data_IF_625971997427
#
_entry.id   IF_625971997427
#
_cell.length_a   1.000
_cell.length_b   1.000
_cell.length_c   1.000
_cell.angle_alpha   90.00
_cell.angle_beta   90.00
_cell.angle_gamma   90.00
#
_symmetry.space_group_name_H-M   'P 1'
#
loop_
_entity.id
_entity.type
_entity.pdbx_description
1 polymer ?
#
# COMPACT_ATOMS: atom_id res chain seq x y z
N UNK A 1 -46.38 -4.92 -5.28
CA UNK A 1 -46.47 -4.74 -6.38
C UNK A 1 -45.19 -5.28 -7.12
N UNK A 2 -44.58 -6.24 -8.06
CA UNK A 2 -43.97 -6.74 -8.14
C UNK A 2 -43.75 -5.82 -9.63
N UNK A 3 -42.16 -5.39 -9.72
CA UNK A 3 -42.12 -4.48 -10.57
C UNK A 3 -41.24 -4.97 -11.70
N UNK A 4 -41.77 -4.78 -12.96
CA UNK A 4 -40.80 -6.29 -14.13
C UNK A 4 -39.97 -5.39 -14.80
N UNK A 5 -38.88 -4.83 -14.20
CA UNK A 5 -37.96 -4.62 -14.65
C UNK A 5 -37.15 -5.59 -15.63
N UNK A 6 -36.73 -5.04 -16.33
CA UNK A 6 -35.37 -5.92 -17.66
C UNK A 6 -33.93 -5.85 -16.70
N UNK A 7 -33.47 -6.55 -16.02
CA UNK A 7 -32.33 -6.87 -14.99
C UNK A 7 -31.41 -7.72 -15.71
N UNK A 8 -30.29 -7.48 -15.10
CA UNK A 8 -28.91 -9.00 -15.04
C UNK A 8 -29.89 -10.31 -14.89
N UNK A 9 -30.11 -11.22 -15.20
CA UNK A 9 -30.13 -12.28 -14.94
C UNK A 9 -28.87 -12.96 -14.69
N UNK A 10 -29.04 -13.87 -13.74
CA UNK A 10 -27.78 -14.54 -12.68
C UNK A 10 -28.00 -15.88 -12.08
N UNK A 11 -27.86 -17.14 -13.25
CA UNK A 11 -28.19 -18.36 -12.91
C UNK A 11 -27.65 -19.41 -11.73
N UNK A 12 -28.14 -19.44 -10.51
CA UNK A 12 -26.99 -20.03 -9.78
C UNK A 12 -27.77 -21.35 -9.51
N UNK A 13 -26.72 -22.49 -9.14
CA UNK A 13 -27.26 -23.94 -9.05
C UNK A 13 -27.61 -23.71 -7.45
N UNK A 14 -28.54 -24.31 -7.07
CA UNK A 14 -28.92 -24.72 -5.71
C UNK A 14 -28.24 -26.09 -5.48
N UNK A 15 -27.25 -25.71 -4.37
CA UNK A 15 -26.79 -27.38 -4.20
C UNK A 15 -27.44 -28.38 -3.22
N UNK A 16 -28.66 -27.76 -2.53
CA UNK A 16 -29.02 -28.27 -1.50
C UNK A 16 -30.48 -29.73 -2.03
N UNK A 17 -30.85 -30.01 -3.32
CA UNK A 17 -31.07 -31.27 -3.78
C UNK A 17 -30.77 -31.99 -4.86
N UNK A 18 -30.52 -33.40 -4.23
CA UNK A 18 -29.56 -34.12 -5.37
C UNK A 18 -30.11 -34.59 -6.68
N UNK A 19 -31.54 -34.27 -7.08
CA UNK A 19 -32.54 -34.57 -8.53
C UNK A 19 -32.82 -34.05 -8.97
N UNK A 20 -32.83 -32.62 -8.56
CA UNK A 20 -33.45 -31.73 -10.04
C UNK A 20 -32.57 -30.76 -9.67
N UNK A 21 -31.79 -30.28 -10.71
CA UNK A 21 -31.15 -28.97 -11.08
C UNK A 21 -32.14 -27.77 -10.94
N UNK A 22 -32.20 -27.28 -9.70
CA UNK A 22 -32.81 -25.95 -9.80
C UNK A 22 -31.83 -24.57 -10.12
N UNK A 23 -32.31 -23.60 -11.00
CA UNK A 23 -31.58 -22.96 -11.23
C UNK A 23 -32.22 -21.72 -10.80
N UNK A 24 -31.74 -21.21 -9.16
CA UNK A 24 -32.26 -19.79 -8.72
C UNK A 24 -31.70 -18.99 -9.79
N UNK A 25 -32.63 -17.75 -10.06
CA UNK A 25 -32.58 -17.04 -11.21
C UNK A 25 -32.11 -15.24 -10.01
N UNK A 26 -31.65 -14.95 -9.96
CA UNK A 26 -31.25 -13.23 -9.41
C UNK A 26 -31.45 -12.26 -10.80
N UNK A 27 -32.68 -11.60 -10.68
CA UNK A 27 -32.86 -10.72 -10.87
C UNK A 27 -32.25 -9.79 -10.09
N UNK A 28 -31.28 -8.65 -10.57
CA UNK A 28 -30.53 -7.63 -9.78
C UNK A 28 -31.05 -6.57 -11.01
N UNK A 29 -31.49 -5.66 -10.24
CA UNK A 29 -32.27 -4.45 -11.43
C UNK A 29 -32.10 -3.49 -10.66
N UNK A 30 -31.87 -2.89 -9.37
CA UNK A 30 -31.96 -2.04 -9.16
C UNK A 30 -31.00 -2.18 -6.94
N UNK A 31 -30.05 -1.09 -6.94
CA UNK A 31 -29.55 -1.04 -5.48
C UNK A 31 -30.01 0.48 -5.36
N UNK A 32 -30.06 0.57 -3.99
CA UNK A 32 -30.27 1.65 -3.01
C UNK A 32 -29.57 1.92 -1.84
N UNK A 33 -28.96 2.98 -2.23
CA UNK A 33 -28.33 3.31 -0.82
C UNK A 33 -28.28 4.87 -0.38
N UNK A 34 -29.03 5.29 0.48
CA UNK A 34 -29.28 6.27 1.00
C UNK A 34 -30.66 6.73 -0.11
N UNK A 35 -30.22 8.27 -0.73
CA UNK A 35 -31.09 8.68 -2.11
C UNK A 35 -30.29 8.40 -3.35
N UNK A 36 -29.16 7.84 -3.15
CA UNK A 36 -28.13 7.55 -4.39
C UNK A 36 -28.98 5.93 -4.94
N UNK A 37 -29.34 5.64 -5.88
CA UNK A 37 -30.05 4.96 -7.02
C UNK A 37 -29.32 4.37 -7.91
N UNK A 38 -29.07 3.22 -8.15
CA UNK A 38 -28.42 2.23 -9.41
C UNK A 38 -28.92 1.46 -10.22
N UNK A 39 -29.47 1.64 -11.29
CA UNK A 39 -30.33 0.73 -12.27
C UNK A 39 -29.25 0.13 -13.32
N UNK A 40 -29.36 -1.57 -13.11
CA UNK A 40 -28.36 -2.00 -13.61
C UNK A 40 -28.89 -2.72 -14.82
N UNK A 41 -28.63 -2.76 -16.23
CA UNK A 41 -29.28 -4.11 -17.54
C UNK A 41 -28.50 -3.83 -18.79
N UNK A 42 -28.54 -5.38 -19.05
CA UNK A 42 -27.49 -6.24 -20.01
C UNK A 42 -27.52 -5.47 -21.23
N UNK A 43 -28.59 -4.54 -21.60
CA UNK A 43 -28.99 -4.37 -23.00
C UNK A 43 -29.72 -2.41 -22.59
N UNK A 44 -29.26 -1.92 -23.96
CA UNK A 44 -29.76 -0.71 -24.12
C UNK A 44 -31.00 -0.78 -23.85
N UNK A 45 -31.85 -1.52 -24.63
CA UNK A 45 -33.39 -0.90 -24.70
C UNK A 45 -33.94 -1.62 -22.90
N UNK A 46 -33.47 -2.62 -22.54
CA UNK A 46 -33.71 -3.42 -21.18
C UNK A 46 -33.70 -1.87 -20.24
N UNK A 47 -32.54 -0.90 -20.38
CA UNK A 47 -32.57 0.02 -19.35
C UNK A 47 -33.54 1.32 -19.95
N UNK A 48 -33.86 1.40 -20.87
CA UNK A 48 -34.09 2.56 -21.53
C UNK A 48 -36.15 2.36 -20.73
N UNK A 49 -36.56 0.58 -21.07
CA UNK A 49 -37.62 0.34 -20.10
C UNK A 49 -37.47 0.61 -18.07
N UNK A 50 -36.54 0.18 -17.94
CA UNK A 50 -36.55 0.10 -16.58
C UNK A 50 -36.77 1.98 -16.00
N UNK A 51 -35.58 2.78 -16.95
CA UNK A 51 -35.79 4.44 -16.81
C UNK A 51 -37.26 4.59 -16.68
N UNK A 52 -38.02 4.01 -17.92
CA UNK A 52 -39.46 4.68 -17.72
C UNK A 52 -40.40 3.93 -16.49
N UNK A 53 -40.11 2.46 -16.51
CA UNK A 53 -40.73 2.17 -14.85
C UNK A 53 -40.62 2.70 -13.97
N UNK A 54 -39.07 3.26 -13.63
CA UNK A 54 -38.53 4.42 -12.48
C UNK A 54 -39.49 5.70 -12.57
N UNK A 55 -39.56 6.05 -13.58
CA UNK A 55 -40.28 7.09 -13.80
C UNK A 55 -41.47 7.39 -13.33
N UNK A 56 -42.08 6.38 -13.60
CA UNK A 56 -43.72 6.02 -13.27
C UNK A 56 -43.93 5.52 -11.97
N UNK A 57 -42.96 4.83 -11.14
CA UNK A 57 -42.74 4.80 -9.80
C UNK A 57 -42.16 6.37 -8.95
N UNK A 58 -41.35 7.11 -9.39
CA UNK A 58 -41.32 8.04 -8.95
C UNK A 58 -42.40 8.98 -8.97
N UNK A 59 -43.27 9.10 -10.22
CA UNK A 59 -44.45 10.26 -9.71
C UNK A 59 -45.44 9.70 -8.61
N UNK A 60 -45.83 8.14 -8.78
CA UNK A 60 -46.63 7.40 -7.86
C UNK A 60 -46.58 8.62 -6.49
N UNK A 61 -45.00 8.03 -6.23
CA UNK A 61 -44.75 8.40 -4.45
C UNK A 61 -44.29 9.96 -4.50
N UNK A 62 -44.83 10.66 -5.45
CA UNK A 62 -44.15 12.16 -5.35
C UNK A 62 -42.66 12.14 -5.21
N UNK A 63 -41.70 11.39 -6.08
CA UNK A 63 -40.04 11.94 -5.96
C UNK A 63 -39.77 12.13 -6.91
N UNK A 64 -38.46 13.18 -6.75
CA UNK A 64 -38.07 14.06 -7.99
C UNK A 64 -36.45 13.65 -8.51
N UNK A 65 -36.64 12.84 -9.78
CA UNK A 65 -35.14 12.58 -9.66
C UNK A 65 -34.17 14.10 -10.12
N UNK A 66 -32.97 14.04 -9.80
CA UNK A 66 -31.86 15.21 -10.45
C UNK A 66 -31.54 15.04 -11.96
N UNK A 67 -32.12 14.82 -12.78
CA UNK A 67 -31.29 14.20 -14.11
C UNK A 67 -29.81 14.96 -14.53
N UNK A 68 -29.62 16.20 -13.81
CA UNK A 68 -28.38 16.64 -13.89
C UNK A 68 -26.96 15.79 -13.53
N UNK A 69 -27.20 14.92 -12.43
CA UNK A 69 -26.69 14.47 -11.66
C UNK A 69 -26.68 12.83 -11.86
N UNK A 70 -27.55 12.42 -12.65
CA UNK A 70 -28.12 10.75 -13.22
C UNK A 70 -27.13 11.21 -14.23
N UNK A 71 -26.45 10.03 -14.39
CA UNK A 71 -25.80 9.53 -15.66
C UNK A 71 -26.10 7.84 -15.92
N UNK A 72 -25.87 7.72 -17.40
CA UNK A 72 -25.54 6.41 -17.51
C UNK A 72 -24.21 6.15 -18.13
N UNK A 73 -23.46 4.82 -17.86
CA UNK A 73 -22.03 4.25 -17.92
C UNK A 73 -22.41 3.11 -18.32
N UNK A 74 -22.12 2.80 -19.76
CA UNK A 74 -22.36 1.75 -20.28
C UNK A 74 -20.42 0.73 -19.87
N UNK A 75 -20.36 -0.18 -19.31
CA UNK A 75 -19.08 -1.28 -19.30
C UNK A 75 -18.93 -2.00 -20.64
N UNK A 76 -18.10 -1.70 -21.20
CA UNK A 76 -17.61 -2.58 -22.88
C UNK A 76 -16.07 -2.08 -22.93
N UNK A 77 -15.21 -3.27 -23.53
CA UNK A 77 -14.00 -3.30 -24.02
C UNK A 77 -13.84 -2.78 -25.34
N UNK A 78 -15.04 -2.37 -25.89
CA UNK A 78 -15.26 -1.97 -27.39
C UNK A 78 -15.58 -0.59 -27.68
N UNK A 79 -15.85 -0.18 -29.17
CA UNK A 79 -16.15 1.29 -29.19
C UNK A 79 -17.52 1.94 -28.09
N UNK A 80 -17.44 3.08 -27.87
CA UNK A 80 -18.73 3.66 -26.51
C UNK A 80 -19.87 3.68 -27.88
N UNK A 81 -20.88 3.06 -27.67
CA UNK A 81 -22.19 2.72 -28.09
C UNK A 81 -22.85 4.06 -27.71
N UNK A 82 -23.60 4.26 -28.88
CA UNK A 82 -24.22 5.78 -29.57
C UNK A 82 -25.48 5.61 -28.84
N UNK A 83 -26.24 5.01 -28.03
CA UNK A 83 -27.34 4.97 -27.57
C UNK A 83 -27.74 6.56 -26.86
N UNK A 84 -28.59 6.81 -26.96
CA UNK A 84 -29.38 8.37 -26.54
C UNK A 84 -30.57 7.21 -25.44
N UNK A 85 -30.33 7.85 -24.33
CA UNK A 85 -31.03 7.22 -22.81
C UNK A 85 -32.06 8.63 -22.34
N UNK A 86 -33.34 8.49 -22.26
CA UNK A 86 -34.48 9.09 -21.59
C UNK A 86 -34.60 8.86 -20.26
N UNK A 87 -34.85 9.94 -19.50
CA UNK A 87 -35.45 9.89 -18.25
C UNK A 87 -36.85 10.51 -18.90
N UNK A 88 -38.44 10.20 -19.05
CA UNK A 88 -39.29 10.76 -19.54
C UNK A 88 -38.49 11.62 -20.56
N UNK A 89 -38.84 13.41 -20.80
CA UNK A 89 -38.19 14.25 -21.66
C UNK A 89 -36.84 14.45 -21.87
N UNK A 90 -36.38 14.32 -20.52
CA UNK A 90 -34.91 14.39 -20.46
C UNK A 90 -33.84 13.64 -21.16
N UNK A 91 -33.04 13.84 -21.47
CA UNK A 91 -31.84 13.19 -22.49
C UNK A 91 -30.72 13.30 -20.98
N UNK A 92 -30.40 12.09 -20.74
CA UNK A 92 -29.49 11.20 -19.86
C UNK A 92 -28.22 11.21 -20.38
N UNK A 93 -27.04 12.29 -19.84
CA UNK A 93 -25.77 12.30 -20.62
C UNK A 93 -24.84 10.53 -20.37
N UNK A 94 -24.37 10.51 -21.57
CA UNK A 94 -23.40 8.79 -21.33
C UNK A 94 -22.50 9.26 -20.94
N UNK A 95 -21.93 8.75 -19.83
CA UNK A 95 -20.27 9.02 -19.05
C UNK A 95 -19.13 7.78 -19.27
N UNK A 96 -18.06 8.05 -19.45
CA UNK A 96 -17.14 7.11 -19.38
C UNK A 96 -16.53 6.95 -18.07
N UNK A 97 -16.59 7.76 -17.04
CA UNK A 97 -16.67 7.89 -15.94
C UNK A 97 -17.34 8.03 -14.75
N UNK A 98 -17.86 7.64 -13.53
CA UNK A 98 -18.70 8.33 -12.85
C UNK A 98 -17.90 7.62 -11.54
N UNK A 99 -18.59 8.83 -9.84
CA UNK A 99 -18.11 8.10 -8.79
C UNK A 99 -18.88 7.96 -8.13
N UNK A 100 -19.28 6.84 -7.86
CA UNK A 100 -20.23 6.37 -7.24
C UNK A 100 -19.70 5.66 -5.22
N UNK A 101 -20.63 6.43 -4.71
CA UNK A 101 -20.23 5.97 -3.10
C UNK A 101 -18.23 6.30 -2.89
N UNK A 102 -18.22 7.44 -3.43
CA UNK A 102 -16.69 7.98 -3.14
C UNK A 102 -15.69 6.96 -4.32
N UNK A 103 -15.87 5.80 -4.79
CA UNK A 103 -15.18 5.36 -6.16
C UNK A 103 -15.47 5.66 -7.54
N UNK A 104 -14.55 6.18 -7.93
CA UNK A 104 -14.40 6.14 -9.47
C UNK A 104 -14.79 5.13 -10.43
N UNK A 105 -15.58 4.69 -10.84
CA UNK A 105 -16.16 3.52 -12.20
C UNK A 105 -15.38 3.87 -13.13
N UNK A 106 -15.01 3.27 -14.08
CA UNK A 106 -14.39 3.36 -15.45
C UNK A 106 -15.00 2.49 -15.97
N UNK A 107 -15.66 2.72 -17.44
CA UNK A 107 -16.17 2.17 -18.39
C UNK A 107 -15.63 0.54 -18.81
N UNK A 108 -13.92 0.66 -18.55
CA UNK A 108 -12.98 -0.39 -18.49
C UNK A 108 -13.19 -1.34 -17.74
N UNK A 109 -13.87 -1.26 -16.58
CA UNK A 109 -13.54 -2.01 -15.47
C UNK A 109 -12.80 -1.87 -14.40
N UNK A 110 -11.22 -1.25 -15.09
CA UNK A 110 -10.42 -0.70 -14.00
C UNK A 110 -10.84 -0.07 -13.23
N UNK A 111 -10.07 0.01 -12.02
CA UNK A 111 -9.53 0.69 -11.06
C UNK A 111 -8.32 1.84 -10.90
N UNK A 112 -7.97 1.99 -11.95
CA UNK A 112 -6.52 3.07 -12.06
C UNK A 112 -7.36 4.08 -11.69
N UNK A 113 -8.16 4.76 -12.47
CA UNK A 113 -9.20 6.08 -12.30
C UNK A 113 -9.49 6.37 -10.34
N UNK A 114 -10.00 5.38 -9.70
CA UNK A 114 -10.18 5.43 -8.44
C UNK A 114 -8.85 5.48 -8.04
N UNK A 115 -7.91 4.44 -7.99
CA UNK A 115 -6.61 4.61 -7.21
C UNK A 115 -5.81 6.16 -7.13
N UNK A 116 -6.31 6.66 -8.30
CA UNK A 116 -5.32 8.03 -8.60
C UNK A 116 -5.97 9.06 -8.25
N UNK A 117 -7.51 9.49 -7.75
CA UNK A 117 -8.38 9.91 -6.98
C UNK A 117 -7.60 9.87 -5.82
N UNK A 118 -7.98 8.39 -5.15
CA UNK A 118 -7.77 8.35 -3.61
C UNK A 118 -6.41 8.59 -3.14
N UNK A 119 -5.17 8.46 -4.05
CA UNK A 119 -3.83 8.99 -4.06
C UNK A 119 -3.76 10.51 -3.78
N UNK A 120 -4.72 11.54 -4.95
CA UNK A 120 -4.79 12.99 -4.64
C UNK A 120 -5.45 13.59 -3.53
N UNK A 121 -6.42 12.72 -2.95
CA UNK A 121 -7.02 13.24 -1.83
C UNK A 121 -6.26 12.24 -0.63
N UNK A 122 -5.79 11.17 -0.50
CA UNK A 122 -4.28 11.00 0.25
C UNK A 122 -3.33 11.96 0.35
N UNK A 123 -2.51 12.55 -0.64
CA UNK A 123 -1.45 13.48 -0.65
C UNK A 123 -2.31 14.47 -0.04
N UNK A 124 -3.37 15.24 -0.74
CA UNK A 124 -3.99 16.53 0.31
C UNK A 124 -4.11 16.08 2.07
N UNK A 125 -4.23 15.15 2.05
CA UNK A 125 -4.57 14.93 3.70
C UNK A 125 -2.68 14.88 4.24
N UNK A 126 -2.08 14.21 3.34
CA UNK A 126 -0.58 14.48 4.29
C UNK A 126 -0.19 15.58 4.27
N UNK A 127 -0.71 16.35 3.47
CA UNK A 127 -0.22 18.06 3.84
C UNK A 127 -0.16 18.34 4.89
N UNK A 128 -1.92 18.31 5.05
CA UNK A 128 -2.56 19.30 5.98
C UNK A 128 -1.78 17.99 7.25
N UNK A 129 -1.14 16.83 7.51
CA UNK A 129 -0.56 16.29 8.73
C UNK A 129 0.78 17.05 8.77
N UNK A 130 1.28 16.81 7.23
CA UNK A 130 2.68 17.74 7.88
C UNK A 130 2.68 19.29 7.69
N UNK A 131 1.49 20.00 8.10
CA UNK A 131 1.48 21.38 8.55
C UNK A 131 1.47 21.05 10.11
N UNK A 132 0.47 20.45 10.45
CA UNK A 132 0.45 20.07 11.82
C UNK A 132 1.65 19.69 12.82
N UNK A 133 2.36 18.76 11.80
CA UNK A 133 3.64 18.62 12.51
C UNK A 133 4.54 19.77 13.02
N UNK A 134 4.77 20.35 11.57
CA UNK A 134 5.60 21.48 11.98
C UNK A 134 5.03 23.01 12.82
N UNK A 135 3.44 22.62 12.79
CA UNK A 135 2.90 23.98 13.88
C UNK A 135 3.37 23.43 15.23
N UNK A 136 3.04 22.30 15.47
CA UNK A 136 3.19 21.64 17.05
C UNK A 136 4.68 20.70 17.19
N UNK A 137 5.77 20.80 16.42
CA UNK A 137 6.84 20.13 16.25
C UNK A 137 6.41 18.90 17.41
N UNK A 138 5.84 17.98 17.24
CA UNK A 138 5.15 16.79 17.39
C UNK A 138 6.09 15.32 17.51
N UNK A 139 6.28 14.59 18.52
CA UNK A 139 7.20 13.79 18.80
C UNK A 139 7.33 12.99 17.30
N UNK A 140 8.06 11.55 16.88
CA UNK A 140 8.13 11.00 15.53
C UNK A 140 7.20 9.78 15.88
N UNK A 141 6.62 9.45 16.94
CA UNK A 141 5.52 7.98 16.84
C UNK A 141 4.53 9.03 16.32
N UNK A 142 4.04 10.58 17.16
CA UNK A 142 2.64 11.07 16.97
C UNK A 142 2.99 11.34 15.08
N UNK A 143 3.79 11.74 14.70
CA UNK A 143 4.18 11.56 13.18
C UNK A 143 3.51 11.06 11.94
N UNK A 144 4.02 9.64 12.92
CA UNK A 144 3.80 8.33 12.51
C UNK A 144 2.27 7.66 12.34
N UNK A 145 1.60 8.08 13.68
CA UNK A 145 0.55 7.39 14.06
C UNK A 145 -1.13 8.46 13.46
N UNK A 146 -0.58 9.83 12.72
CA UNK A 146 -0.98 10.86 12.32
C UNK A 146 -1.58 10.43 10.72
N UNK A 147 -0.39 9.33 10.32
CA UNK A 147 -0.27 9.12 8.94
C UNK A 147 -0.96 7.95 8.85
N UNK A 148 -0.84 7.22 9.56
CA UNK A 148 -1.62 5.84 9.63
C UNK A 148 -3.23 6.01 9.79
N UNK A 149 -3.32 7.33 10.72
CA UNK A 149 -4.61 7.26 11.38
C UNK A 149 -5.76 8.09 10.02
N UNK A 150 -4.74 8.85 9.44
CA UNK A 150 -5.60 10.34 8.65
C UNK A 150 -5.92 9.77 7.10
N UNK A 151 -4.13 9.35 7.24
CA UNK A 151 -3.85 9.30 5.48
C UNK A 151 -3.89 8.02 4.73
N UNK A 152 -3.89 7.26 5.47
CA UNK A 152 -4.00 5.53 5.09
C UNK A 152 -5.48 5.41 5.24
N UNK A 153 -6.61 5.20 5.45
CA UNK A 153 -7.46 5.36 5.78
C UNK A 153 -8.26 5.78 4.51
N UNK A 154 -8.18 7.40 4.11
CA UNK A 154 -8.43 7.92 2.98
C UNK A 154 -7.95 7.43 1.57
N UNK A 155 -6.13 6.61 1.61
CA UNK A 155 -6.06 6.19 0.58
C UNK A 155 -6.46 4.60 0.60
N UNK A 156 -6.74 3.91 1.09
CA UNK A 156 -7.15 2.84 1.26
C UNK A 156 -8.58 2.57 1.49
N UNK A 157 -9.20 3.36 0.98
CA UNK A 157 -10.74 3.60 0.88
C UNK A 157 -11.03 2.66 0.07
N UNK A 158 -12.00 1.40 0.44
CA UNK A 158 -12.14 0.58 -0.62
C UNK A 158 -11.24 -0.23 -0.68
N UNK A 159 -10.19 -0.52 -0.71
CA UNK A 159 -9.03 -1.60 -1.20
C UNK A 159 -9.50 -2.83 -1.22
N UNK A 160 -10.59 -3.19 -0.23
CA UNK A 160 -11.27 -4.49 -0.69
C UNK A 160 -11.61 -4.99 -1.92
N UNK A 161 -11.57 -4.12 -2.85
CA UNK A 161 -12.59 -4.28 -4.27
C UNK A 161 -11.71 -3.88 -5.36
N UNK A 162 -10.43 -2.91 -4.93
CA UNK A 162 -9.51 -2.70 -5.98
C UNK A 162 -8.57 -3.24 -5.91
N UNK A 163 -7.87 -3.32 -4.71
CA UNK A 163 -6.65 -4.05 -4.28
C UNK A 163 -6.13 -4.91 -4.91
N UNK A 164 -6.45 -5.89 -5.73
CA UNK A 164 -6.05 -7.12 -6.61
C UNK A 164 -5.03 -6.35 -8.08
N UNK A 165 -5.44 -5.12 -8.22
CA UNK A 165 -4.85 -4.22 -9.32
C UNK A 165 -3.31 -3.69 -8.41
N UNK A 166 -1.98 -3.27 -9.38
CA UNK A 166 -1.23 -2.65 -8.76
C UNK A 166 -1.11 -1.45 -7.63
N UNK A 167 -0.30 -1.90 -6.92
CA UNK A 167 -0.39 -0.95 -5.67
C UNK A 167 0.60 -0.35 -5.91
N UNK A 168 1.75 0.29 -6.70
CA UNK A 168 2.80 1.44 -6.88
C UNK A 168 2.48 2.31 -6.12
N UNK A 169 1.32 3.03 -7.10
CA UNK A 169 0.81 4.66 -6.62
C UNK A 169 0.56 4.75 -5.30
N UNK A 170 0.12 3.35 -4.65
CA UNK A 170 -0.66 3.77 -2.82
C UNK A 170 0.76 3.85 -2.70
N UNK A 171 1.83 2.74 -2.66
CA UNK A 171 3.25 2.70 -2.18
C UNK A 171 4.04 3.80 -1.95
N UNK A 172 3.71 4.77 -3.24
CA UNK A 172 4.72 5.83 -3.20
C UNK A 172 3.80 7.08 -1.80
N UNK A 173 2.93 7.19 -1.29
CA UNK A 173 2.67 8.40 -0.94
C UNK A 173 3.62 8.28 0.52
N UNK A 174 2.90 6.67 0.90
CA UNK A 174 4.03 6.15 2.28
C UNK A 174 5.15 6.57 2.28
N UNK A 175 6.15 6.15 1.64
CA UNK A 175 7.59 6.34 0.95
C UNK A 175 7.71 7.60 1.39
N UNK A 176 6.64 9.13 -0.01
CA UNK A 176 6.87 9.84 0.06
C UNK A 176 6.81 10.41 1.47
N UNK A 177 6.62 9.97 2.45
CA UNK A 177 5.77 10.73 3.82
C UNK A 177 6.85 10.29 4.65
N UNK A 178 7.65 9.31 4.48
CA UNK A 178 8.59 8.55 5.36
C UNK A 178 9.96 9.05 4.85
N UNK A 179 10.00 9.57 3.35
CA UNK A 179 11.34 10.15 3.37
C UNK A 179 11.33 11.48 3.49
N UNK A 180 10.20 12.22 3.80
CA UNK A 180 9.77 13.79 3.85
C UNK A 180 10.49 14.06 5.41
N UNK A 181 9.70 12.66 6.22
CA UNK A 181 9.62 13.23 8.18
C UNK A 181 11.15 13.40 8.23
N UNK A 182 11.98 12.08 7.68
CA UNK A 182 13.35 11.55 7.79
C UNK A 182 14.27 12.83 6.98
N UNK A 183 13.97 13.65 5.98
CA UNK A 183 15.00 14.63 5.25
C UNK A 183 15.16 13.47 4.37
N UNK A 184 15.23 12.50 3.71
CA UNK A 184 15.82 12.08 2.93
C UNK A 184 15.63 11.95 1.59
N UNK A 185 16.73 11.53 0.46
CA UNK A 185 16.43 11.45 -0.45
C UNK A 185 15.24 10.61 -1.23
N UNK A 186 15.02 11.15 -2.56
CA UNK A 186 14.14 10.16 -3.08
C UNK A 186 14.51 8.78 -3.78
N UNK A 187 15.81 8.99 -4.03
CA UNK A 187 16.58 7.49 -4.55
C UNK A 187 17.10 7.12 -3.07
N UNK A 188 16.28 7.05 -2.04
CA UNK A 188 16.88 6.24 -0.69
C UNK A 188 16.52 4.93 -0.84
N UNK A 189 16.81 4.07 -0.96
CA UNK A 189 15.76 2.22 -0.92
C UNK A 189 14.84 2.56 0.05
N UNK A 190 13.77 1.38 -0.94
CA UNK A 190 12.71 1.42 0.04
C UNK A 190 13.46 0.44 1.17
N UNK A 191 13.89 -0.55 1.14
CA UNK A 191 14.34 -1.50 2.06
C UNK A 191 14.84 -1.22 3.57
N UNK A 192 15.77 0.29 3.06
CA UNK A 192 16.63 1.02 4.46
C UNK A 192 15.41 1.71 4.93
N UNK A 193 14.06 2.41 4.42
CA UNK A 193 13.49 2.71 5.14
C UNK A 193 12.10 2.45 5.89
N UNK A 194 12.10 1.27 5.58
CA UNK A 194 10.76 -0.05 6.28
C UNK A 194 11.88 -1.01 7.00
N UNK A 195 13.07 -0.88 7.05
CA UNK A 195 13.82 -1.37 7.57
C UNK A 195 14.32 -0.79 8.93
N UNK A 196 14.57 0.64 8.79
CA UNK A 196 14.80 1.56 9.80
C UNK A 196 13.22 1.85 10.81
N UNK A 197 12.45 2.30 10.17
CA UNK A 197 10.98 2.76 10.75
C UNK A 197 10.60 1.39 11.24
N UNK A 198 10.43 0.22 10.81
CA UNK A 198 10.08 -1.01 11.52
C UNK A 198 8.26 -0.96 10.57
N UNK A 199 8.07 -0.09 9.48
CA UNK A 199 7.03 0.16 8.83
C UNK A 199 6.82 -1.32 7.44
N UNK A 200 6.05 -1.87 7.61
CA UNK A 200 5.77 -2.65 6.13
C UNK A 200 4.96 -2.37 4.88
N UNK A 201 5.24 -2.54 3.92
CA UNK A 201 4.08 -1.50 2.74
C UNK A 201 3.16 -2.36 2.99
N UNK A 202 2.45 -0.74 2.32
CA UNK A 202 0.73 -1.39 2.30
C UNK A 202 0.07 -2.44 1.98
N UNK A 203 0.58 -2.92 1.00
CA UNK A 203 0.05 -4.42 0.64
C UNK A 203 -0.52 -5.60 1.15
N UNK A 204 0.17 -5.42 2.41
CA UNK A 204 0.43 -6.26 3.86
C UNK A 204 -1.23 -5.73 4.41
N UNK A 205 -1.82 -4.54 4.70
CA UNK A 205 -2.56 -4.08 4.79
C UNK A 205 -4.02 -4.60 3.85
N UNK A 206 -3.93 -4.27 2.33
CA UNK A 206 -4.77 -4.57 1.53
C UNK A 206 -5.27 -5.78 0.93
N UNK A 207 -4.21 -6.42 1.48
CA UNK A 207 -4.48 -7.44 0.74
C UNK A 207 -5.30 -8.71 2.44
N UNK A 208 -4.23 -8.80 3.22
CA UNK A 208 -5.81 -8.83 4.36
C UNK A 208 -6.60 -8.42 4.85
N UNK A 209 -7.32 -6.79 4.04
CA UNK A 209 -8.37 -6.31 4.29
C UNK A 209 -9.46 -7.06 3.04
N UNK A 210 -8.59 -7.39 1.98
CA UNK A 210 -8.94 -8.02 0.46
C UNK A 210 -9.59 -9.95 1.33
N UNK A 211 -8.35 -10.52 2.33
CA UNK A 211 -9.35 -11.30 2.74
C UNK A 211 -10.82 -11.96 3.99
N UNK A 212 -10.23 -10.52 4.45
CA UNK A 212 -11.09 -10.67 5.69
C UNK A 212 -12.49 -9.85 4.73
N UNK A 213 -12.56 -8.97 3.81
CA UNK A 213 -13.79 -9.15 2.89
C UNK A 213 -14.32 -10.39 2.44
N UNK A 214 -13.05 -11.65 1.73
CA UNK A 214 -13.78 -12.26 1.20
C UNK A 214 -14.29 -13.77 1.92
N UNK A 215 -13.78 -13.41 3.70
CA UNK A 215 -14.65 -14.35 4.65
C UNK A 215 -15.56 -13.84 5.37
N UNK A 216 -16.06 -12.22 5.11
CA UNK A 216 -16.90 -11.58 5.03
C UNK A 216 -18.22 -12.07 4.30
N UNK A 217 -17.98 -12.34 3.09
CA UNK A 217 -18.76 -12.82 1.93
C UNK A 217 -19.40 -14.18 2.10
N UNK A 218 -18.20 -15.31 2.46
CA UNK A 218 -18.79 -16.34 3.05
C UNK A 218 -19.47 -16.76 4.10
N UNK A 219 -19.26 -15.76 5.10
CA UNK A 219 -20.12 -15.69 6.38
C UNK A 219 -21.24 -15.22 6.53
N UNK A 220 -21.89 -14.83 5.10
CA UNK A 220 -22.89 -13.59 4.99
C UNK A 220 -23.53 -14.44 4.92
N UNK A 221 -25.27 -14.31 5.31
CA UNK A 221 -26.54 -15.21 4.72
C UNK A 221 -26.94 -16.03 3.27
N UNK A 222 -26.91 -16.85 3.21
CA UNK A 222 -27.04 -16.98 1.61
C UNK A 222 -27.98 -16.43 1.05
N UNK A 223 -29.57 -15.85 1.41
CA UNK A 223 -30.07 -15.44 0.73
C UNK A 223 -29.58 -13.65 0.39
N UNK A 224 -28.28 -13.58 1.25
CA UNK A 224 -27.78 -11.97 0.70
C UNK A 224 -26.98 -12.01 -0.68
N UNK A 225 -27.80 -11.17 -1.81
CA UNK A 225 -27.13 -10.54 -2.85
C UNK A 225 -25.68 -10.48 -3.03
N UNK A 226 -24.79 -9.94 -2.42
CA UNK A 226 -23.30 -10.70 -2.14
C UNK A 226 -23.09 -11.92 -2.04
N UNK A 227 -23.50 -12.38 -1.45
CA UNK A 227 -22.81 -13.88 -0.98
C UNK A 227 -23.73 -14.71 -2.65
N UNK A 228 -24.27 -14.47 -3.09
CA UNK A 228 -25.40 -15.32 -4.16
C UNK A 228 -24.54 -14.82 -5.03
N UNK A 229 -23.77 -13.83 -5.29
CA UNK A 229 -23.11 -12.82 -6.75
C UNK A 229 -21.57 -13.53 -6.57
N UNK A 230 -20.95 -14.07 -5.18
CA UNK A 230 -19.77 -14.66 -4.77
C UNK A 230 -19.65 -16.09 -5.52
N UNK A 231 -20.81 -16.80 -4.95
CA UNK A 231 -21.13 -18.03 -5.18
C UNK A 231 -20.53 -17.54 -6.65
N UNK A 232 -21.97 -17.65 -7.55
CA UNK A 232 -22.27 -17.45 -9.04
C UNK A 232 -20.52 -17.62 -9.35
N UNK A 233 -19.81 -16.20 -9.58
CA UNK A 233 -18.93 -15.80 -9.89
C UNK A 233 -17.41 -17.11 -9.45
N UNK A 234 -17.56 -17.44 -8.28
CA UNK A 234 -16.46 -18.72 -7.95
C UNK A 234 -17.20 -20.02 -8.45
N UNK A 235 -18.26 -20.47 -8.88
CA UNK A 235 -18.62 -21.37 -9.52
C UNK A 235 -18.19 -21.10 -11.28
N UNK A 236 -18.22 -20.19 -11.80
CA UNK A 236 -17.88 -20.10 -13.17
C UNK A 236 -16.46 -19.99 -13.50
N UNK A 237 -15.70 -19.48 -12.65
CA UNK A 237 -14.16 -19.63 -12.28
C UNK A 237 -13.88 -20.92 -12.08
N UNK A 238 -13.88 -21.80 -11.49
CA UNK A 238 -13.50 -23.19 -11.55
C UNK A 238 -14.66 -23.91 -12.64
N UNK A 239 -15.50 -23.93 -13.25
CA UNK A 239 -16.27 -24.77 -14.53
C UNK A 239 -15.95 -24.14 -15.78
N UNK A 240 -15.91 -23.03 -15.66
CA UNK A 240 -15.67 -22.28 -17.04
C UNK A 240 -15.00 -21.50 -17.51
N UNK A 241 -13.39 -21.68 -16.88
CA UNK A 241 -11.95 -21.34 -17.15
C UNK A 241 -12.62 -20.46 -17.04
N UNK A 242 -13.63 -19.06 -16.77
CA UNK A 242 -13.72 -17.54 -16.42
C UNK A 242 -12.51 -17.53 -15.52
N UNK A 243 -11.86 -15.86 -15.93
CA UNK A 243 -11.15 -15.09 -15.82
C UNK A 243 -11.66 -14.29 -14.67
N UNK A 244 -11.53 -14.12 -13.36
CA UNK A 244 -11.48 -13.17 -12.82
C UNK A 244 -10.37 -12.68 -11.83
N UNK A 245 -10.05 -11.19 -12.02
CA UNK A 245 -8.65 -11.17 -11.30
C UNK A 245 -8.90 -10.64 -9.78
N UNK A 246 -9.92 -10.20 -9.62
CA UNK A 246 -10.06 -9.81 -8.05
C UNK A 246 -10.63 -11.69 -6.99
N UNK A 247 -10.61 -12.96 -7.71
CA UNK A 247 -10.82 -14.11 -6.98
C UNK A 247 -9.74 -14.34 -7.38
N UNK A 248 -8.86 -14.53 -8.26
CA UNK A 248 -7.46 -14.96 -8.90
C UNK A 248 -6.40 -14.02 -7.47
N UNK A 249 -6.67 -12.96 -7.25
CA UNK A 249 -5.70 -12.55 -6.43
C UNK A 249 -5.96 -13.14 -4.78
N UNK A 250 -7.18 -13.24 -4.44
CA UNK A 250 -7.63 -14.08 -3.37
C UNK A 250 -7.09 -15.71 -3.72
N UNK A 251 -7.01 -16.19 -4.67
CA UNK A 251 -6.28 -17.84 -4.60
C UNK A 251 -5.06 -17.43 -4.21
N UNK A 252 -4.22 -16.43 -5.10
CA UNK A 252 -2.82 -16.34 -4.82
C UNK A 252 -2.15 -16.02 -3.65
N UNK A 253 -3.11 -15.16 -2.73
CA UNK A 253 -2.88 -14.64 -1.20
C UNK A 253 -3.21 -16.43 -0.68
N UNK A 254 -3.71 -16.75 -0.66
CA UNK A 254 -3.72 -17.84 -0.02
C UNK A 254 -2.84 -19.03 -0.14
N UNK A 255 -2.48 -19.14 -1.61
CA UNK A 255 -1.60 -20.20 -1.98
C UNK A 255 -0.09 -19.75 -1.57
N UNK A 256 0.05 -18.33 -1.39
CA UNK A 256 1.37 -17.98 -0.89
C UNK A 256 1.66 -17.70 0.77
N UNK A 257 0.57 -17.41 1.18
CA UNK A 257 0.17 -17.91 2.84
C UNK A 257 0.47 -19.01 3.36
N UNK A 258 0.03 -20.20 2.33
CA UNK A 258 0.49 -22.23 2.53
C UNK A 258 -1.17 -22.26 3.10
N UNK A 259 -2.22 -21.42 2.55
CA UNK A 259 -3.67 -21.51 3.31
C UNK A 259 -4.23 -22.06 1.72
N UNK A 260 -4.00 -22.81 0.98
CA UNK A 260 -4.22 -23.23 -0.16
C UNK A 260 -5.44 -24.09 0.09
N UNK A 261 -5.44 -24.89 1.58
CA UNK A 261 -6.43 -25.86 1.64
C UNK A 261 -7.88 -25.11 1.74
N UNK A 262 -7.91 -23.75 2.43
CA UNK A 262 -9.08 -22.77 3.12
C UNK A 262 -9.77 -22.41 1.76
N UNK A 263 -9.26 -22.16 0.75
CA UNK A 263 -9.29 -21.57 -0.60
C UNK A 263 -9.82 -22.93 -1.74
N UNK A 264 -9.36 -23.76 -1.34
CA UNK A 264 -10.02 -25.24 -1.66
C UNK A 264 -11.41 -25.73 -1.89
N UNK A 265 -11.69 -25.78 -0.33
CA UNK A 265 -12.52 -25.86 0.29
C UNK A 265 -13.17 -25.33 0.92
N UNK A 266 -13.88 -24.20 0.64
CA UNK A 266 -14.79 -22.79 1.17
C UNK A 266 -15.94 -22.88 2.15
N UNK A 267 -16.59 -24.22 1.81
CA UNK A 267 -18.04 -24.36 2.34
C UNK A 267 -17.65 -25.13 3.56
N UNK A 268 -16.68 -25.77 4.14
CA UNK A 268 -16.34 -26.16 5.41
C UNK A 268 -15.51 -25.51 6.40
N UNK A 269 -14.68 -24.32 5.66
CA UNK A 269 -14.22 -23.74 7.06
C UNK A 269 -15.13 -22.48 7.20
N UNK A 270 -15.44 -22.60 8.28
CA UNK A 270 -16.05 -21.00 8.81
C UNK A 270 -14.66 -20.67 10.29
N UNK A 271 -14.19 -19.82 9.52
CA UNK A 271 -13.42 -19.36 10.37
C UNK A 271 -13.52 -17.84 11.21
N UNK A 272 -13.30 -17.80 12.37
CA UNK A 272 -13.42 -16.20 12.61
C UNK A 272 -12.53 -15.21 11.96
N UNK A 273 -13.04 -13.85 11.60
CA UNK A 273 -12.56 -13.02 10.84
C UNK A 273 -11.14 -12.72 11.54
N UNK A 274 -11.35 -12.38 12.64
CA UNK A 274 -10.14 -12.35 13.91
C UNK A 274 -8.93 -12.99 13.59
N UNK A 275 -9.12 -14.27 13.59
CA UNK A 275 -8.10 -15.30 13.61
C UNK A 275 -7.44 -15.02 11.91
N UNK A 276 -8.01 -15.78 11.02
CA UNK A 276 -7.74 -15.37 9.65
C UNK A 276 -7.33 -14.10 9.28
N UNK A 277 -7.56 -12.76 10.05
CA UNK A 277 -6.46 -11.45 9.73
C UNK A 277 -5.59 -11.40 10.30
N UNK A 278 -5.31 -12.21 11.46
CA UNK A 278 -3.96 -12.47 12.36
C UNK A 278 -3.12 -13.06 11.82
N UNK A 279 -3.46 -14.52 11.17
CA UNK A 279 -3.10 -15.53 10.73
C UNK A 279 -2.09 -14.52 9.27
N UNK A 280 -3.39 -14.49 8.22
CA UNK A 280 -2.99 -13.58 7.20
C UNK A 280 -1.71 -12.87 6.92
N UNK A 281 -1.92 -11.69 8.11
CA UNK A 281 -1.48 -10.75 8.31
C UNK A 281 0.06 -11.09 8.61
N UNK A 282 0.44 -11.88 9.22
CA UNK A 282 1.93 -12.33 9.74
C UNK A 282 2.35 -12.74 8.99
N UNK A 283 1.91 -14.04 8.04
CA UNK A 283 2.37 -14.45 7.35
C UNK A 283 2.97 -13.82 5.47
N UNK A 284 1.77 -12.63 5.56
CA UNK A 284 2.40 -11.33 4.71
C UNK A 284 3.83 -11.03 5.02
N UNK A 285 3.62 -10.32 6.54
CA UNK A 285 4.82 -9.89 7.13
C UNK A 285 6.13 -10.55 7.01
N UNK A 286 5.79 -11.80 7.43
CA UNK A 286 7.16 -12.74 7.33
C UNK A 286 7.47 -12.75 5.80
N UNK A 287 6.96 -13.37 4.80
CA UNK A 287 7.33 -13.27 3.46
C UNK A 287 7.65 -11.86 3.27
N UNK A 288 7.49 -10.63 3.66
CA UNK A 288 7.88 -9.36 3.28
C UNK A 288 9.46 -9.43 4.44
N UNK A 289 9.64 -10.07 5.97
CA UNK A 289 10.92 -9.79 6.16
C UNK A 289 12.15 -10.61 5.42
N UNK A 290 11.62 -11.53 4.62
CA UNK A 290 12.34 -12.76 4.08
C UNK A 290 12.75 -11.78 2.71
N UNK A 291 12.23 -11.36 1.94
CA UNK A 291 12.07 -10.49 0.76
C UNK A 291 13.07 -9.46 1.69
N UNK A 292 12.70 -8.55 2.65
CA UNK A 292 13.69 -7.29 2.59
C UNK A 292 15.09 -8.02 3.17
N UNK A 293 15.78 -9.52 3.52
CA UNK A 293 16.78 -10.05 4.02
C UNK A 293 17.54 -10.15 2.75
N UNK A 294 16.69 -10.44 1.34
CA UNK A 294 17.33 -10.49 -0.13
C UNK A 294 17.23 -9.24 -0.54
N UNK A 295 16.50 -8.58 -0.56
CA UNK A 295 16.98 -6.99 -1.08
C UNK A 295 18.30 -6.50 -0.44
N UNK A 296 18.59 -6.48 0.73
CA UNK A 296 19.72 -6.02 1.60
C UNK A 296 21.29 -6.73 0.91
N UNK A 297 20.72 -8.24 0.85
CA UNK A 297 22.33 -8.81 0.25
C UNK A 297 21.95 -8.52 -1.20
N UNK A 298 21.76 -8.82 -1.91
CA UNK A 298 21.47 -8.22 -3.31
C UNK A 298 21.98 -6.35 -3.78
N UNK A 299 21.85 -6.13 -2.53
CA UNK A 299 22.07 -4.50 -2.79
C UNK A 299 23.34 -3.82 -2.56
N UNK A 300 24.16 -3.58 -3.58
CA UNK A 300 25.37 -2.66 -3.49
C UNK A 300 25.43 -1.87 -2.45
N UNK A 301 24.26 -0.99 -2.19
CA UNK A 301 24.17 -0.44 -0.79
C UNK A 301 23.96 -0.93 0.38
N UNK A 302 23.59 -1.99 0.29
CA UNK A 302 23.24 -2.47 1.02
C UNK A 302 24.13 -3.14 1.81
N UNK A 303 25.34 -3.35 1.05
CA UNK A 303 27.02 -4.58 1.65
C UNK A 303 26.81 -3.51 3.52
N UNK A 304 27.19 -2.55 3.81
CA UNK A 304 27.61 -1.27 4.94
C UNK A 304 26.16 -1.90 5.69
N UNK A 305 25.07 -1.79 5.15
CA UNK A 305 23.82 -1.67 5.68
C UNK A 305 23.28 -2.98 6.96
N UNK A 306 24.29 -3.93 6.06
CA UNK A 306 23.60 -5.45 6.41
C UNK A 306 24.58 -5.98 7.27
N UNK A 307 25.86 -5.21 7.86
CA UNK A 307 26.72 -5.11 9.20
C UNK A 307 26.01 -4.78 9.97
N UNK A 308 25.23 -4.08 10.32
CA UNK A 308 24.41 -3.53 11.83
C UNK A 308 22.90 -3.79 11.92
N UNK A 309 22.44 -4.11 10.41
CA UNK A 309 20.96 -4.06 10.00
C UNK A 309 20.60 -5.55 10.13
N UNK A 310 20.39 -6.66 10.66
CA UNK A 310 20.65 -7.30 10.77
C UNK A 310 19.19 -8.15 10.98
N UNK A 311 17.89 -7.40 11.68
CA UNK A 311 16.54 -7.89 11.99
C UNK A 311 15.75 -6.49 11.57
N UNK A 312 14.60 -7.04 11.34
CA UNK A 312 13.75 -6.26 10.68
C UNK A 312 13.30 -5.52 11.57
N UNK A 313 13.11 -4.41 12.07
CA UNK A 313 11.98 -3.70 13.45
C UNK A 313 12.47 -2.10 13.39
N UNK A 314 11.66 -1.49 13.64
CA UNK A 314 11.90 0.14 14.12
C UNK A 314 13.10 0.22 15.23
N UNK A 315 14.35 1.31 14.62
CA UNK A 315 15.14 1.28 15.54
C UNK A 315 15.40 2.37 16.88
N UNK A 316 15.98 1.85 17.85
CA UNK A 316 15.42 2.50 19.01
C UNK A 316 16.31 4.05 19.12
N UNK A 317 16.99 4.59 17.85
CA UNK A 317 17.67 5.90 18.16
C UNK A 317 16.75 6.71 17.21
N UNK A 318 15.53 5.88 17.01
CA UNK A 318 14.59 6.96 15.87
C UNK A 318 13.72 7.58 17.10
N UNK A 319 13.57 7.03 18.32
CA UNK A 319 12.86 7.93 19.38
C UNK A 319 13.88 8.32 20.59
N UNK A 320 14.91 8.24 20.47
CA UNK A 320 16.33 8.60 21.98
C UNK A 320 16.77 10.03 21.38
N UNK A 321 16.85 9.75 19.95
CA UNK A 321 17.77 11.23 19.42
C UNK A 321 16.38 12.22 19.20
N UNK A 322 16.86 13.63 19.47
CA UNK A 322 16.72 14.81 18.70
C UNK A 322 16.57 14.79 17.74
N UNK A 323 15.13 15.46 16.94
CA UNK A 323 15.00 15.52 15.18
C UNK A 323 16.58 16.22 14.68
N UNK A 324 17.34 16.95 15.19
CA UNK A 324 19.22 17.58 14.68
C UNK A 324 19.40 15.75 14.18
N UNK A 325 20.03 15.41 15.32
CA UNK A 325 20.59 14.08 15.50
C UNK A 325 20.01 12.84 15.02
N UNK A 326 19.17 12.41 15.30
CA UNK A 326 18.68 11.53 14.56
C UNK A 326 18.25 11.92 12.43
N UNK A 327 18.21 12.72 12.19
CA UNK A 327 18.35 12.95 10.53
C UNK A 327 20.03 13.23 10.07
N UNK A 328 20.85 13.20 10.80
CA UNK A 328 22.62 13.34 11.03
C UNK A 328 22.45 11.32 10.87
N UNK A 329 22.11 10.78 11.68
CA UNK A 329 22.55 9.09 11.63
C UNK A 329 21.61 8.54 11.22
N UNK A 330 20.65 8.68 10.66
CA UNK A 330 19.07 8.08 9.54
C UNK A 330 20.25 8.16 8.28
N UNK A 331 20.43 9.65 7.61
CA UNK A 331 21.18 9.59 6.94
C UNK A 331 22.16 9.13 6.52
N UNK A 332 23.21 8.58 7.26
CA UNK A 332 24.85 8.40 7.20
C UNK A 332 23.99 6.20 7.28
N UNK A 333 23.53 5.64 8.63
CA UNK A 333 22.88 4.47 8.06
C UNK A 333 22.50 3.80 6.78
N UNK A 334 21.41 5.08 6.01
CA UNK A 334 21.12 4.61 4.78
C UNK A 334 21.56 5.23 3.65
N UNK A 335 23.15 5.71 3.41
CA UNK A 335 23.85 5.76 2.61
C UNK A 335 23.24 7.08 1.55
N UNK A 336 22.71 8.07 2.78
CA UNK A 336 21.89 9.21 2.07
C UNK A 336 23.00 10.29 2.15
N UNK A 337 24.16 10.29 2.26
CA UNK A 337 25.15 11.30 2.34
C UNK A 337 26.30 11.41 1.75
N UNK A 338 27.37 12.60 1.38
CA UNK A 338 28.23 12.68 0.40
C UNK A 338 29.47 11.82 0.87
N UNK A 339 29.59 11.22 1.04
CA UNK A 339 31.39 10.56 1.85
C UNK A 339 31.52 9.63 -0.08
N UNK A 340 32.60 9.47 -0.23
CA UNK A 340 33.54 9.33 -1.22
C UNK A 340 32.60 8.16 -2.01
N UNK A 341 32.36 6.84 -1.23
CA UNK A 341 31.46 5.58 -1.77
C UNK A 341 30.13 5.86 -2.54
N UNK A 342 29.44 7.14 -1.77
CA UNK A 342 28.49 6.98 -2.69
C UNK A 342 28.60 8.52 -3.51
N UNK A 343 29.31 9.27 -3.42
CA UNK A 343 29.43 10.57 -4.59
C UNK A 343 30.25 9.61 -5.99
N UNK A 344 31.12 8.61 -5.73
CA UNK A 344 31.57 8.32 -6.57
C UNK A 344 30.63 7.03 -7.06
N UNK A 345 29.77 6.58 -6.50
CA UNK A 345 28.31 5.62 -7.01
C UNK A 345 27.56 6.82 -8.24
N UNK A 346 27.54 7.82 -7.87
CA UNK A 346 26.56 8.89 -8.54
C UNK A 346 27.59 8.91 -9.76
N UNK A 347 28.59 9.12 -9.84
CA UNK A 347 29.77 9.37 -11.30
C UNK A 347 29.93 8.36 -11.81
N UNK A 348 29.28 6.93 -11.52
CA UNK A 348 29.39 5.73 -11.92
C UNK A 348 31.04 5.30 -11.51
N UNK A 349 32.29 5.76 -10.47
CA UNK A 349 33.04 5.41 -10.79
C UNK A 349 33.20 3.61 -9.52
N UNK A 350 34.40 2.84 -10.03
CA UNK A 350 34.01 1.67 -9.64
C UNK A 350 34.37 1.91 -8.29
N UNK A 351 33.86 0.68 -7.40
CA UNK A 351 33.99 0.79 -6.16
C UNK A 351 35.48 0.94 -5.55
N UNK A 352 36.36 0.25 -5.79
CA UNK A 352 37.92 0.05 -5.52
C UNK A 352 38.18 1.56 -5.48
N UNK A 353 38.06 2.45 -6.79
CA UNK A 353 38.61 3.88 -6.92
C UNK A 353 37.71 4.68 -6.03
N UNK A 354 37.04 4.23 -5.05
CA UNK A 354 36.18 5.57 -4.49
C UNK A 354 36.75 5.62 -3.26
N UNK A 355 37.85 5.75 -3.08
CA UNK A 355 39.24 6.27 -2.24
C UNK A 355 38.52 7.15 -1.09
N UNK A 356 39.12 6.99 -0.16
CA UNK A 356 39.44 8.23 0.84
C UNK A 356 39.92 9.24 0.37
N UNK A 357 39.78 10.62 -0.04
CA UNK A 357 40.68 11.40 -0.36
C UNK A 357 41.39 12.77 0.45
N UNK A 358 41.20 12.62 2.19
CA UNK A 358 41.52 13.08 3.20
C UNK A 358 42.87 12.36 3.71
N UNK A 359 42.83 11.19 3.75
CA UNK A 359 44.08 10.41 4.35
C UNK A 359 44.87 9.93 3.44
N UNK A 360 44.73 9.74 2.05
CA UNK A 360 45.30 9.60 0.81
C UNK A 360 46.08 7.59 0.94
N UNK A 361 45.44 7.39 1.54
CA UNK A 361 45.82 5.90 1.93
C UNK A 361 45.20 5.20 0.82
N UNK A 362 44.88 5.10 -0.37
CA UNK A 362 44.17 4.15 -1.04
C UNK A 362 42.95 3.41 -0.67
N UNK A 363 42.39 3.61 0.76
CA UNK A 363 41.62 3.08 1.29
C UNK A 363 40.40 3.67 0.99
N UNK A 364 39.00 2.27 0.78
CA UNK A 364 37.62 2.91 0.08
C UNK A 364 36.95 4.06 1.28
N UNK A 365 36.54 4.99 1.15
CA UNK A 365 35.66 6.15 1.62
C UNK A 365 34.85 5.96 2.14
N UNK A 366 34.15 4.97 2.93
CA UNK A 366 32.95 4.39 3.15
C UNK A 366 32.83 5.01 4.91
N UNK A 367 31.14 4.52 4.91
CA UNK A 367 31.40 4.69 6.48
C UNK A 367 32.01 4.12 7.84
N UNK A 368 32.70 3.05 7.50
CA UNK A 368 33.41 2.16 8.06
C UNK A 368 34.76 2.52 8.58
N UNK A 369 35.35 3.04 6.97
CA UNK A 369 36.74 3.76 7.50
C UNK A 369 36.91 4.98 8.07
N UNK A 370 35.73 5.75 8.00
CA UNK A 370 35.79 7.10 8.67
C UNK A 370 35.61 7.08 9.62
N UNK A 371 34.69 5.88 10.10
CA UNK A 371 34.00 5.83 11.84
C UNK A 371 35.56 5.36 12.32
N UNK A 372 35.64 4.55 11.72
CA UNK A 372 36.65 3.67 12.75
C UNK A 372 38.26 3.43 12.27
N UNK A 373 38.98 4.07 10.86
CA UNK A 373 40.17 3.49 10.88
C UNK A 373 41.03 4.90 10.15
N UNK A 374 40.50 5.32 9.37
CA UNK A 374 41.08 6.75 9.20
C UNK A 374 41.65 7.65 10.07
N UNK A 375 42.92 7.85 9.66
CA UNK A 375 44.07 8.56 10.75
C UNK A 375 43.93 9.68 11.13
N UNK A 376 43.64 10.64 10.24
CA UNK A 376 43.11 12.03 9.91
C UNK A 376 42.17 12.65 10.89
N UNK A 377 40.91 11.36 11.74
CA UNK A 377 39.84 11.53 12.57
C UNK A 377 40.27 10.61 13.68
N UNK A 378 41.60 10.61 13.74
CA UNK A 378 42.23 9.78 15.49
C UNK A 378 41.70 10.66 16.29
N UNK A 379 42.07 11.63 16.75
CA UNK A 379 41.64 12.79 17.58
C UNK A 379 40.40 12.94 17.78
N UNK A 380 39.54 13.27 16.95
CA UNK A 380 37.98 13.33 16.98
C UNK A 380 37.44 12.05 17.59
N UNK A 381 37.96 10.81 17.19
CA UNK A 381 37.17 9.83 17.76
C UNK A 381 37.80 9.58 18.73
N UNK A 382 39.12 9.52 19.15
CA UNK A 382 39.64 9.20 20.95
C UNK A 382 38.32 10.64 21.70
N UNK A 383 37.62 11.67 21.06
CA UNK A 383 37.20 12.84 22.07
C UNK A 383 36.17 12.66 22.02
N UNK A 384 35.41 11.75 21.09
CA UNK A 384 33.57 11.46 21.02
C UNK A 384 33.20 9.89 20.92
N UNK A 385 34.33 9.30 20.97
CA UNK A 385 33.82 7.82 21.00
C UNK A 385 34.29 7.07 22.17
N UNK A 386 33.46 5.91 22.55
CA UNK A 386 34.48 5.00 23.83
C UNK A 386 35.75 4.86 23.42
N UNK A 387 36.60 4.40 24.56
CA UNK A 387 38.03 4.08 24.74
C UNK A 387 38.00 2.92 23.68
N UNK A 388 37.14 1.84 23.76
CA UNK A 388 37.41 0.42 23.24
C UNK A 388 37.14 0.71 21.67
N UNK A 389 36.76 2.02 21.03
CA UNK A 389 36.45 2.12 19.72
C UNK A 389 37.93 2.54 18.92
N UNK A 390 38.39 2.92 19.99
CA UNK A 390 40.10 4.00 19.36
C UNK A 390 40.94 2.98 18.63
N UNK A 391 41.35 1.87 18.80
CA UNK A 391 42.52 0.73 18.25
C UNK A 391 41.52 -0.09 17.61
N UNK A 392 41.90 -1.36 16.87
CA UNK A 392 41.48 -2.29 16.50
C UNK A 392 40.32 -2.35 15.68
N UNK A 393 40.05 -1.86 14.84
CA UNK A 393 39.09 -1.33 13.97
C UNK A 393 38.98 -3.10 13.57
N UNK A 394 37.45 -3.05 12.95
CA UNK A 394 36.52 -4.40 12.83
C UNK A 394 35.35 -4.44 12.95
N UNK A 395 34.42 -5.49 11.72
CA UNK A 395 33.33 -4.94 11.69
C UNK A 395 32.41 -4.93 12.48
N UNK A 396 32.54 -6.09 14.11
CA UNK A 396 31.63 -6.14 15.25
C UNK A 396 31.67 -5.00 15.65
N UNK A 397 32.56 -4.20 15.87
CA UNK A 397 32.60 -2.98 16.65
C UNK A 397 31.93 -1.93 15.62
N UNK A 398 31.72 -1.51 14.64
CA UNK A 398 31.39 -1.22 14.00
C UNK A 398 29.93 -1.22 13.72
N UNK A 399 29.55 -2.32 13.95
CA UNK A 399 28.18 -2.98 14.36
C UNK A 399 27.78 -2.49 15.32
N UNK A 400 27.88 -2.64 16.68
CA UNK A 400 28.06 -2.54 18.06
C UNK A 400 27.69 -0.99 18.05
N UNK A 401 28.80 0.11 17.41
CA UNK A 401 28.42 1.31 17.61
C UNK A 401 26.94 1.43 17.04
N UNK A 402 26.95 1.48 15.59
CA UNK A 402 25.57 1.71 14.73
C UNK A 402 24.44 1.38 15.67
N UNK A 403 24.45 0.06 16.25
CA UNK A 403 22.99 -1.01 16.92
C UNK A 403 22.95 -0.17 18.68
N UNK A 404 23.86 0.78 19.04
CA UNK A 404 23.97 1.23 20.32
C UNK A 404 22.58 2.59 20.67
N UNK A 405 22.72 1.72 22.11
CA UNK A 405 21.12 2.35 22.59
C UNK A 405 21.15 3.76 24.23
N UNK A 406 22.89 3.74 23.91
CA UNK A 406 23.15 4.55 24.44
C UNK A 406 22.94 6.11 24.03
N UNK A 407 21.95 6.85 24.80
CA UNK A 407 22.23 8.30 24.80
C UNK A 407 23.44 8.99 24.56
N UNK A 408 24.31 9.40 25.18
CA UNK A 408 25.48 9.61 25.26
C UNK A 408 26.51 9.57 24.10
N UNK A 409 26.46 7.89 23.96
CA UNK A 409 27.46 7.34 23.03
C UNK A 409 26.40 8.02 21.29
N UNK A 410 25.48 7.87 21.32
CA UNK A 410 25.01 8.12 19.95
C UNK A 410 24.50 9.69 19.92
N UNK A 411 24.56 10.62 20.69
CA UNK A 411 25.02 12.15 20.76
C UNK A 411 26.27 12.04 20.13
N UNK A 412 27.14 11.87 21.06
CA UNK A 412 28.33 12.23 20.59
C UNK A 412 28.85 11.36 19.25
N UNK A 413 28.41 10.33 18.90
CA UNK A 413 29.21 9.82 16.78
C UNK A 413 27.93 10.58 16.51
N UNK A 414 26.91 11.37 16.58
CA UNK A 414 26.28 12.20 15.78
C UNK A 414 26.86 13.44 15.31
N UNK A 415 27.40 14.23 16.54
CA UNK A 415 28.93 15.13 16.42
C UNK A 415 29.80 14.63 15.63
N UNK A 416 30.27 13.94 15.47
CA UNK A 416 31.18 13.01 15.42
C UNK A 416 31.31 12.78 13.62
N UNK A 417 29.86 12.38 12.96
CA UNK A 417 29.87 12.31 11.76
C UNK A 417 29.74 13.60 11.88
N UNK A 418 29.00 14.33 12.00
CA UNK A 418 28.91 15.88 11.33
C UNK A 418 30.60 16.61 11.16
N UNK A 419 31.77 16.33 11.81
CA UNK A 419 32.76 16.56 11.81
C UNK A 419 33.47 15.81 10.87
N UNK A 420 32.91 14.62 10.27
CA UNK A 420 33.52 13.97 9.23
C UNK A 420 32.84 14.80 8.13
N UNK A 421 31.89 15.26 8.45
CA UNK A 421 31.09 15.73 6.71
C UNK A 421 31.41 17.42 6.39
N UNK A 422 31.96 18.21 7.87
CA UNK A 422 32.33 19.49 7.93
C UNK A 422 33.95 18.99 6.72
N UNK A 423 34.45 17.55 7.01
CA UNK A 423 35.83 18.17 6.43
C UNK A 423 36.15 17.13 5.00
N UNK A 424 35.17 16.26 4.56
CA UNK A 424 35.07 15.24 3.84
C UNK A 424 34.45 15.82 2.40
N UNK A 425 32.90 16.53 3.13
CA UNK A 425 32.08 16.98 2.15
C UNK A 425 31.80 18.58 2.83
N UNK A 426 32.85 19.66 2.21
CA UNK A 426 32.81 20.89 2.65
C UNK A 426 31.50 21.19 1.46
N UNK A 427 30.39 22.98 1.98
CA UNK A 427 29.77 23.02 1.60
C UNK A 427 29.97 23.79 -0.26
#
# INVERSE_FOLDING_TARGET
>A
MLLRFGGMTIGVKDSSTVENEFFMYVKLFILFYADDTVIISESADGLQHALNEFYTYCNQWKLTVNVDKTKVMVFSKGPTPKNVFYFHDNVIESVKEFKYLGIIFSRSGSFCKAKKHLYEQAQKAMYGVIRKIRQFNLPLECQLDLFDKIVVPVLLYGCEIWGFESLDIIERIHLKFLKYIFNLKSSTPTYMMYGETGHFPLYVTVYTRMICYWNKLLLSPENKIVCILYKYLYEKVCKESYQNAWLSCIRNIFNSCGYSNIWNDQMHFFINNKCLKTSVEQRLKDQYIQKWQSDIRESSKGQIYNIFKTEFGPEKYLNLLPKKFRTIFIKFRTANHHLPIETGRWCGTPKLERTCHVCNRGQIGDEYHYILECNVFGLQRKKYLPEKYHCRPNFYKFSELMKTADYNVLTNLCIFISKIYEKVCPP
#
